data_IF_034137429305
#
_entry.id   IF_034137429305
#
_cell.length_a   1.000
_cell.length_b   1.000
_cell.length_c   1.000
_cell.angle_alpha   90.00
_cell.angle_beta   90.00
_cell.angle_gamma   90.00
#
_symmetry.space_group_name_H-M   'P 1'
#
loop_
_entity.id
_entity.type
_entity.pdbx_description
1 polymer ?
#
# COMPACT_ATOMS: atom_id res chain seq x y z
N UNK A 1 -3.04 -31.15 31.86
CA UNK A 1 -2.78 -30.40 30.64
C UNK A 1 -3.63 -29.22 31.44
N UNK A 2 -2.63 -27.37 31.42
CA UNK A 2 -3.27 -26.57 31.71
C UNK A 2 -3.96 -26.02 30.79
N UNK A 3 -5.38 -25.40 31.04
CA UNK A 3 -6.02 -24.77 30.02
C UNK A 3 -5.82 -23.60 30.39
N UNK A 4 -4.67 -22.77 30.76
CA UNK A 4 -4.50 -21.51 30.92
C UNK A 4 -3.24 -20.38 30.68
N UNK A 5 -3.45 -20.90 29.01
CA UNK A 5 -1.52 -20.09 28.60
C UNK A 5 -2.40 -18.93 27.87
N UNK A 6 -2.39 -17.91 29.29
CA UNK A 6 -2.04 -16.59 29.09
C UNK A 6 -3.10 -15.50 28.70
N UNK A 7 -4.42 -14.80 29.22
CA UNK A 7 -4.38 -13.26 29.33
C UNK A 7 -3.52 -12.44 29.30
N UNK A 8 -2.34 -12.51 29.35
CA UNK A 8 -1.49 -11.18 30.16
C UNK A 8 -1.04 -10.26 28.81
N UNK A 9 -1.12 -10.57 28.01
CA UNK A 9 -0.52 -10.09 26.61
C UNK A 9 -1.34 -9.14 25.83
N UNK A 10 -1.36 -7.53 25.59
CA UNK A 10 -1.66 -6.78 25.57
C UNK A 10 -0.86 -6.05 24.37
N UNK A 11 -1.77 -5.55 23.20
CA UNK A 11 -1.31 -4.65 22.44
C UNK A 11 -1.76 -3.26 22.33
N UNK A 12 -1.37 -1.92 21.58
CA UNK A 12 -1.54 -0.70 20.94
C UNK A 12 -1.06 -0.77 19.58
N UNK A 13 -2.00 -0.08 18.51
CA UNK A 13 -1.12 0.26 17.33
C UNK A 13 -1.09 2.07 17.59
N UNK A 14 -0.14 2.07 17.37
CA UNK A 14 0.40 3.89 17.57
C UNK A 14 0.88 3.82 15.79
N UNK A 15 -0.15 4.38 15.24
CA UNK A 15 0.40 4.97 13.48
C UNK A 15 0.45 3.28 12.65
N UNK A 16 1.82 2.96 12.29
CA UNK A 16 2.57 1.70 11.49
C UNK A 16 3.17 1.30 12.69
N UNK A 17 3.05 1.38 13.91
CA UNK A 17 3.77 0.06 14.93
C UNK A 17 2.93 0.22 15.71
N UNK A 18 3.41 -1.39 15.95
CA UNK A 18 2.61 -2.51 17.07
C UNK A 18 3.65 -2.32 18.34
N UNK A 19 2.67 -2.01 19.19
CA UNK A 19 3.56 -1.60 20.89
C UNK A 19 3.03 -2.72 21.39
N UNK A 20 3.80 -4.14 22.12
CA UNK A 20 3.53 -5.17 22.68
C UNK A 20 3.56 -4.77 23.91
N UNK A 21 3.06 -5.17 24.98
CA UNK A 21 2.94 -4.98 26.53
C UNK A 21 2.29 -6.58 27.31
N UNK A 22 3.43 -7.40 28.06
CA UNK A 22 3.29 -8.17 28.79
C UNK A 22 2.26 -7.41 30.33
N UNK A 23 1.17 -7.73 31.05
CA UNK A 23 0.62 -7.49 32.20
C UNK A 23 1.67 -8.92 33.00
N UNK A 24 2.06 -7.77 34.34
CA UNK A 24 2.35 -8.53 35.05
C UNK A 24 1.00 -8.66 35.94
N UNK A 25 0.86 -10.15 36.08
CA UNK A 25 -0.36 -10.56 37.07
C UNK A 25 0.27 -11.47 38.20
N UNK A 26 0.12 -10.85 39.45
CA UNK A 26 0.57 -11.74 40.36
C UNK A 26 0.06 -13.37 40.94
N UNK A 27 1.25 -14.44 41.48
CA UNK A 27 1.02 -14.92 41.94
C UNK A 27 1.95 -15.21 43.15
N UNK A 28 2.93 -14.49 43.95
CA UNK A 28 3.55 -14.12 45.16
C UNK A 28 3.89 -13.01 45.58
N UNK A 29 3.42 -12.73 47.01
CA UNK A 29 4.17 -11.94 47.77
C UNK A 29 5.37 -11.64 48.11
N UNK A 30 5.94 -10.58 47.78
CA UNK A 30 7.43 -9.61 47.66
C UNK A 30 8.84 -10.37 46.84
N UNK A 31 8.73 -9.42 45.85
CA UNK A 31 9.90 -9.40 45.21
C UNK A 31 10.85 -8.14 45.62
N UNK A 32 11.89 -8.26 46.29
CA UNK A 32 12.78 -7.74 46.77
C UNK A 32 13.85 -6.90 45.33
N UNK A 33 13.93 -6.11 45.01
CA UNK A 33 14.42 -5.80 44.21
C UNK A 33 15.82 -5.04 44.74
N UNK A 34 17.26 -5.40 43.71
CA UNK A 34 18.69 -5.26 44.09
C UNK A 34 18.79 -4.54 45.18
N UNK A 35 18.16 -3.38 44.41
CA UNK A 35 18.53 -1.49 45.48
C UNK A 35 17.65 -1.85 46.97
N UNK A 36 16.59 -3.25 47.44
CA UNK A 36 16.22 -3.25 48.37
C UNK A 36 15.02 -2.76 49.05
N UNK A 37 14.15 -2.14 47.73
CA UNK A 37 12.73 -1.51 47.85
C UNK A 37 11.86 -2.37 47.49
N UNK A 38 11.11 -2.61 47.91
CA UNK A 38 9.53 -3.30 48.28
C UNK A 38 8.47 -2.25 47.29
N UNK A 39 8.33 -2.52 45.95
CA UNK A 39 7.49 -1.92 45.32
C UNK A 39 5.88 -3.23 45.48
N UNK A 40 5.11 -2.45 45.93
CA UNK A 40 3.66 -2.76 45.85
C UNK A 40 2.80 -2.17 44.86
N UNK A 41 2.63 -2.75 43.58
CA UNK A 41 2.05 -2.12 42.27
C UNK A 41 1.41 -3.86 41.83
N UNK A 42 0.16 -3.73 41.91
CA UNK A 42 -0.72 -5.33 41.85
C UNK A 42 -0.60 -5.32 40.15
N UNK A 43 -0.47 -4.55 39.06
CA UNK A 43 -0.75 -4.52 38.20
C UNK A 43 0.34 -3.80 37.24
N UNK A 44 1.43 -4.60 36.68
CA UNK A 44 2.13 -3.19 35.52
C UNK A 44 2.43 -3.61 34.11
N UNK A 45 2.12 -3.07 33.20
CA UNK A 45 2.56 -3.44 31.74
C UNK A 45 3.82 -3.33 31.35
N UNK A 46 4.51 -4.38 31.17
CA UNK A 46 6.01 -3.93 30.43
C UNK A 46 6.28 -4.29 29.27
N UNK A 47 7.32 -3.74 28.61
CA UNK A 47 7.56 -4.46 27.41
C UNK A 47 8.42 -5.80 27.69
N UNK A 48 8.13 -6.62 26.70
CA UNK A 48 8.97 -7.72 26.26
C UNK A 48 10.16 -7.30 26.27
N UNK A 49 10.87 -8.44 26.97
CA UNK A 49 12.36 -8.80 26.88
C UNK A 49 12.31 -9.49 25.69
N UNK A 50 13.78 -8.99 24.59
CA UNK A 50 13.88 -9.00 23.30
C UNK A 50 14.21 -10.76 23.07
N UNK A 51 14.46 -11.92 23.90
CA UNK A 51 14.86 -12.74 23.84
C UNK A 51 13.33 -14.04 23.53
N UNK A 52 12.12 -13.08 23.02
CA UNK A 52 10.99 -14.21 22.61
C UNK A 52 11.42 -15.47 21.73
N UNK A 53 11.55 -16.81 22.41
CA UNK A 53 11.86 -18.22 21.38
C UNK A 53 11.12 -18.71 20.75
N UNK A 54 9.85 -18.36 20.86
CA UNK A 54 8.60 -18.64 19.71
C UNK A 54 8.09 -17.27 19.11
N UNK A 55 8.39 -17.70 17.87
CA UNK A 55 7.64 -15.87 17.36
C UNK A 55 6.27 -15.47 17.31
N UNK A 56 6.21 -14.15 17.77
CA UNK A 56 4.58 -13.67 17.55
C UNK A 56 4.26 -13.52 16.08
N UNK A 57 3.06 -14.65 16.02
CA UNK A 57 1.93 -14.33 14.43
C UNK A 57 1.21 -13.81 15.05
N UNK A 58 1.35 -12.68 13.42
CA UNK A 58 0.76 -11.78 13.52
C UNK A 58 -0.46 -11.88 12.14
N UNK A 59 -1.35 -12.29 12.33
CA UNK A 59 -2.56 -12.33 11.03
C UNK A 59 -3.35 -11.31 11.12
N UNK A 60 -3.75 -10.78 9.79
CA UNK A 60 -4.22 -9.79 9.75
C UNK A 60 -5.14 -10.01 8.70
N UNK A 61 -6.65 -9.84 8.82
CA UNK A 61 -7.56 -9.77 7.25
C UNK A 61 -6.95 -8.56 6.97
N UNK A 62 -6.27 -8.39 5.90
CA UNK A 62 -6.52 -7.44 4.94
C UNK A 62 -7.68 -7.94 3.75
N UNK A 63 -8.66 -6.45 3.40
CA UNK A 63 -9.69 -6.44 2.35
C UNK A 63 -8.67 -6.48 1.07
N UNK A 64 -8.28 -7.60 0.39
CA UNK A 64 -7.01 -7.29 -0.62
C UNK A 64 -8.02 -6.76 -1.52
N UNK A 65 -9.52 -6.59 -1.59
CA UNK A 65 -9.97 -5.72 -2.55
C UNK A 65 -10.65 -4.72 -1.94
N UNK A 66 -10.54 -3.64 -2.12
CA UNK A 66 -11.10 -2.35 -1.85
C UNK A 66 -12.61 -2.54 -2.32
N UNK A 67 -13.92 -2.38 -1.66
CA UNK A 67 -15.12 -2.41 -1.77
C UNK A 67 -15.32 -1.23 -2.58
N UNK A 68 -14.58 -0.34 -3.22
CA UNK A 68 -14.35 0.70 -4.31
C UNK A 68 -13.16 0.12 -5.06
N UNK A 69 -13.51 -0.48 -6.64
CA UNK A 69 -12.53 -0.47 -7.60
C UNK A 69 -12.68 1.02 -7.87
N UNK A 70 -11.53 1.44 -7.44
CA UNK A 70 -10.68 2.52 -8.57
C UNK A 70 -11.25 2.12 -10.01
N UNK A 71 -11.71 2.93 -10.78
CA UNK A 71 -12.03 2.08 -12.20
C UNK A 71 -10.29 2.49 -12.55
N UNK A 72 -9.52 1.41 -12.81
CA UNK A 72 -7.72 1.27 -12.89
C UNK A 72 -8.35 1.60 -14.73
N UNK A 73 -8.17 2.83 -14.91
CA UNK A 73 -6.99 2.93 -16.57
C UNK A 73 -7.01 1.29 -16.56
N UNK A 74 -7.31 0.80 -17.92
CA UNK A 74 -7.40 -0.32 -17.97
C UNK A 74 -5.40 -0.49 -17.74
N UNK A 75 -4.66 -0.89 -16.75
CA UNK A 75 -3.30 -1.42 -16.78
C UNK A 75 -3.18 -2.18 -17.89
N UNK A 76 -2.54 -1.70 -19.23
CA UNK A 76 -2.83 -2.35 -20.13
C UNK A 76 -1.54 -3.52 -20.51
N UNK A 77 -0.37 -3.22 -19.56
CA UNK A 77 0.47 -4.04 -19.06
C UNK A 77 1.07 -4.15 -17.90
N UNK A 78 1.06 -5.79 -18.08
CA UNK A 78 2.07 -6.23 -16.66
C UNK A 78 2.59 -7.29 -16.62
N UNK A 79 3.87 -7.35 -16.36
CA UNK A 79 4.27 -8.16 -16.22
C UNK A 79 5.67 -8.60 -14.60
N UNK A 80 5.48 -10.11 -14.63
CA UNK A 80 6.33 -10.44 -13.58
C UNK A 80 6.93 -11.66 -13.20
N UNK A 81 8.01 -11.93 -12.83
CA UNK A 81 8.61 -12.71 -13.34
C UNK A 81 10.19 -12.58 -12.46
N UNK A 82 11.17 -14.00 -12.14
CA UNK A 82 12.35 -14.38 -11.40
C UNK A 82 13.07 -14.00 -12.87
N UNK A 83 12.93 -13.98 -13.91
CA UNK A 83 13.70 -14.21 -15.01
C UNK A 83 14.05 -12.89 -15.88
N UNK A 84 13.36 -11.82 -15.05
CA UNK A 84 13.44 -10.50 -15.42
C UNK A 84 15.03 -9.80 -15.51
N UNK A 85 16.05 -9.22 -16.03
CA UNK A 85 17.33 -9.10 -15.91
C UNK A 85 17.15 -8.13 -16.40
N UNK A 86 18.19 -6.79 -15.84
CA UNK A 86 18.53 -5.34 -16.47
C UNK A 86 19.71 -4.90 -16.55
N UNK A 87 19.99 -4.51 -18.20
CA UNK A 87 21.45 -4.16 -18.49
C UNK A 87 21.71 -3.11 -18.80
N UNK A 88 22.96 -2.22 -18.66
CA UNK A 88 23.32 -1.22 -18.07
C UNK A 88 23.83 -0.79 -20.00
N UNK A 89 23.56 -0.17 -20.60
CA UNK A 89 24.14 0.13 -22.00
C UNK A 89 23.96 -0.59 -23.03
N UNK A 90 23.71 -1.96 -22.88
CA UNK A 90 23.55 -2.60 -23.64
C UNK A 90 22.24 -2.98 -24.89
N UNK A 91 21.55 -1.85 -24.91
CA UNK A 91 20.85 -1.37 -25.86
C UNK A 91 21.41 -0.42 -26.93
N UNK A 92 21.12 -0.35 -27.86
CA UNK A 92 21.12 0.70 -29.45
C UNK A 92 21.53 2.10 -28.46
N UNK A 93 22.32 2.46 -28.83
CA UNK A 93 22.67 4.07 -28.80
C UNK A 93 22.90 3.69 -27.20
N UNK A 94 23.31 2.88 -26.70
CA UNK A 94 23.88 2.89 -25.28
C UNK A 94 22.35 3.26 -24.22
N UNK A 95 21.56 3.25 -24.18
CA UNK A 95 20.70 2.88 -23.67
C UNK A 95 20.06 1.69 -23.02
N UNK A 96 19.84 1.48 -21.71
CA UNK A 96 19.82 0.40 -20.51
C UNK A 96 18.39 -0.34 -21.03
N UNK A 97 18.35 -1.85 -20.51
CA UNK A 97 17.41 -2.63 -21.09
C UNK A 97 16.70 -2.75 -19.90
N UNK A 98 15.89 -3.55 -20.08
CA UNK A 98 14.96 -4.25 -19.61
C UNK A 98 14.52 -5.87 -20.09
N UNK A 99 14.88 -6.87 -19.76
CA UNK A 99 15.41 -8.30 -20.70
C UNK A 99 14.54 -8.96 -20.04
N UNK A 100 13.45 -9.49 -20.60
CA UNK A 100 12.68 -11.24 -20.45
C UNK A 100 12.57 -12.18 -21.52
N UNK A 101 11.93 -13.31 -21.48
CA UNK A 101 11.82 -13.93 -22.36
C UNK A 101 10.72 -14.00 -23.13
N UNK A 102 10.05 -13.03 -22.55
CA UNK A 102 7.90 -12.85 -22.91
C UNK A 102 7.35 -12.57 -22.28
N UNK A 103 6.88 -11.37 -22.68
CA UNK A 103 5.71 -10.72 -21.73
C UNK A 103 5.57 -9.36 -21.31
N UNK A 104 6.52 -8.25 -22.32
CA UNK A 104 6.52 -7.07 -22.24
C UNK A 104 6.47 -6.40 -23.77
N UNK A 105 5.06 -7.43 -24.40
CA UNK A 105 4.68 -7.14 -25.56
C UNK A 105 3.81 -5.99 -25.35
N UNK A 106 2.70 -5.75 -24.31
CA UNK A 106 2.09 -5.32 -23.92
C UNK A 106 2.61 -3.08 -24.32
N UNK A 107 3.79 -3.30 -23.67
CA UNK A 107 4.56 -2.23 -23.24
C UNK A 107 4.90 -1.32 -24.42
N UNK A 108 4.57 -0.06 -24.68
CA UNK A 108 4.67 0.75 -25.37
C UNK A 108 5.94 1.80 -25.89
N UNK A 109 6.34 2.35 -26.86
CA UNK A 109 7.46 3.69 -26.80
C UNK A 109 6.67 4.47 -25.93
N UNK A 110 7.44 5.67 -25.26
CA UNK A 110 6.79 6.80 -23.89
C UNK A 110 6.21 6.39 -23.31
N UNK A 111 5.48 4.87 -23.00
CA UNK A 111 5.13 4.47 -21.60
C UNK A 111 5.70 4.68 -20.63
N UNK A 112 5.12 5.16 -19.38
CA UNK A 112 5.58 5.47 -18.05
C UNK A 112 5.81 3.79 -17.48
N UNK A 113 6.73 3.06 -16.46
CA UNK A 113 6.49 1.83 -15.94
C UNK A 113 7.30 2.21 -14.32
N UNK A 114 6.72 1.35 -13.81
CA UNK A 114 6.76 1.17 -12.18
C UNK A 114 7.40 -0.33 -12.40
N UNK A 115 8.91 -0.44 -11.42
CA UNK A 115 9.57 -1.39 -11.23
C UNK A 115 9.81 -1.72 -9.68
N UNK A 116 9.65 -3.09 -9.91
CA UNK A 116 9.45 -3.53 -7.99
C UNK A 116 10.29 -4.53 -7.60
N UNK A 117 11.05 -4.92 -6.80
CA UNK A 117 11.26 -6.27 -6.62
C UNK A 117 12.79 -6.65 -7.08
N UNK A 118 13.43 -5.44 -7.50
CA UNK A 118 14.61 -5.75 -8.12
C UNK A 118 15.21 -5.48 -6.73
N UNK A 119 16.63 -5.78 -7.15
CA UNK A 119 17.80 -5.22 -6.34
C UNK A 119 18.13 -3.34 -6.36
N UNK A 120 18.05 -3.43 -7.45
CA UNK A 120 18.98 -1.81 -7.36
C UNK A 120 18.23 -0.93 -8.83
N UNK A 121 17.26 -1.28 -9.26
CA UNK A 121 16.61 -0.97 -10.22
C UNK A 121 15.11 -0.21 -9.64
N UNK A 122 14.91 -0.26 -8.76
CA UNK A 122 13.13 -0.48 -7.73
C UNK A 122 13.17 1.47 -8.31
N UNK A 123 11.67 1.75 -8.79
CA UNK A 123 11.41 3.11 -9.68
C UNK A 123 10.88 3.22 -10.78
N UNK A 124 10.63 4.70 -11.31
CA UNK A 124 9.34 4.94 -11.98
C UNK A 124 10.39 5.13 -13.43
N UNK A 125 10.20 4.84 -14.88
CA UNK A 125 10.99 4.75 -15.75
C UNK A 125 10.31 5.00 -16.78
N UNK A 126 10.76 5.84 -17.90
CA UNK A 126 9.95 5.79 -19.29
C UNK A 126 10.57 4.87 -20.37
N UNK A 127 9.61 4.24 -20.69
CA UNK A 127 10.43 3.54 -22.24
C UNK A 127 10.89 4.62 -23.40
N UNK A 128 12.10 4.27 -23.68
CA UNK A 128 12.58 5.35 -24.92
C UNK A 128 12.12 4.50 -26.13
N UNK A 129 12.18 2.96 -26.08
CA UNK A 129 11.61 2.27 -27.40
C UNK A 129 11.32 0.58 -26.73
N UNK A 130 9.94 0.06 -26.82
CA UNK A 130 9.86 -1.06 -27.17
C UNK A 130 10.48 -1.84 -28.13
N UNK A 131 11.48 -2.36 -28.07
CA UNK A 131 12.64 -2.74 -29.13
C UNK A 131 11.95 -4.35 -29.33
N UNK A 132 11.55 -4.97 -28.67
CA UNK A 132 10.56 -6.26 -28.71
C UNK A 132 9.19 -6.91 -27.65
N UNK A 133 8.96 -7.76 -28.20
CA UNK A 133 8.47 -8.58 -26.85
C UNK A 133 9.06 -9.21 -26.15
N UNK A 134 10.36 -8.95 -26.25
CA UNK A 134 11.11 -9.71 -24.71
C UNK A 134 12.51 -8.70 -24.63
N UNK A 135 12.39 -7.41 -24.74
CA UNK A 135 13.09 -6.11 -24.61
C UNK A 135 12.37 -5.12 -24.36
N UNK A 136 12.49 -4.07 -23.92
CA UNK A 136 12.68 -2.75 -23.29
C UNK A 136 13.68 -1.60 -23.36
N UNK A 137 13.68 -0.37 -24.05
CA UNK A 137 14.68 0.27 -23.52
C UNK A 137 14.28 1.54 -22.95
N UNK A 138 14.97 1.63 -22.61
CA UNK A 138 15.23 2.72 -21.32
C UNK A 138 16.44 3.96 -21.19
N UNK A 139 16.19 5.76 -21.05
CA UNK A 139 17.30 5.96 -21.03
C UNK A 139 18.90 5.72 -20.73
N UNK A 140 20.03 6.05 -21.21
CA UNK A 140 21.14 5.82 -20.59
C UNK A 140 21.48 5.96 -19.27
N UNK A 141 22.18 5.40 -18.63
CA UNK A 141 22.55 5.24 -16.96
C UNK A 141 21.45 6.01 -16.26
N UNK A 142 20.16 5.21 -16.34
CA UNK A 142 19.03 4.64 -15.36
C UNK A 142 18.93 3.81 -15.08
N UNK A 143 19.83 2.63 -15.12
CA UNK A 143 19.92 1.13 -14.37
C UNK A 143 21.60 0.76 -14.43
N UNK A 144 21.36 -0.11 -13.33
CA UNK A 144 22.70 -0.59 -13.03
C UNK A 144 22.41 -1.82 -13.45
N UNK A 145 23.45 -2.37 -14.29
CA UNK A 145 23.78 -4.04 -14.39
C UNK A 145 22.87 -5.20 -13.35
N UNK A 146 22.11 -5.96 -13.46
CA UNK A 146 21.43 -6.63 -12.43
C UNK A 146 21.13 -8.25 -13.37
N UNK A 147 21.32 -9.46 -12.95
CA UNK A 147 20.91 -10.44 -13.43
C UNK A 147 20.11 -11.17 -12.84
N UNK A 148 19.27 -11.97 -13.25
CA UNK A 148 17.46 -12.29 -13.12
C UNK A 148 17.63 -13.10 -12.20
N UNK A 149 17.58 -13.38 -10.65
CA UNK A 149 17.19 -13.93 -9.69
C UNK A 149 15.99 -13.87 -8.36
N UNK A 150 15.93 -12.30 -8.19
CA UNK A 150 14.63 -11.91 -7.70
C UNK A 150 13.46 -11.56 -8.23
N UNK A 151 12.27 -12.06 -7.92
CA UNK A 151 10.86 -11.54 -8.10
C UNK A 151 10.60 -10.42 -8.68
N UNK A 152 10.99 -9.90 -9.63
CA UNK A 152 10.37 -7.54 -9.93
C UNK A 152 9.17 -8.21 -10.77
N UNK A 153 8.36 -7.09 -10.34
CA UNK A 153 7.49 -6.56 -11.02
C UNK A 153 7.18 -5.44 -11.75
N UNK A 154 7.00 -5.10 -13.11
CA UNK A 154 6.59 -4.43 -13.79
C UNK A 154 5.12 -3.57 -14.24
N UNK A 155 4.86 -2.98 -13.58
CA UNK A 155 3.60 -1.95 -14.33
C UNK A 155 3.66 -0.66 -14.82
N UNK A 156 2.76 -1.00 -16.01
CA UNK A 156 2.54 0.31 -16.76
C UNK A 156 1.85 1.11 -15.56
N UNK A 157 2.30 2.60 -15.94
CA UNK A 157 1.71 3.73 -15.00
C UNK A 157 1.24 4.53 -16.22
N UNK A 158 -0.10 4.46 -16.14
CA UNK A 158 -1.32 5.30 -17.15
C UNK A 158 -0.57 6.82 -17.28
N UNK A 159 -0.28 6.74 -18.49
CA UNK A 159 0.35 8.35 -18.80
C UNK A 159 -1.78 9.14 -18.91
N UNK A 160 -0.92 9.93 -18.12
CA UNK A 160 -2.87 11.16 -18.65
C UNK A 160 -2.24 11.87 -19.73
N UNK A 161 -3.43 11.95 -20.57
CA UNK A 161 -3.54 12.45 -21.62
C UNK A 161 -3.11 14.12 -21.67
N UNK A 162 -2.46 14.72 -21.90
CA UNK A 162 -2.27 15.88 -22.13
C UNK A 162 -3.28 17.01 -23.14
N UNK A 163 -4.09 16.55 -23.47
CA UNK A 163 -5.34 17.25 -23.99
C UNK A 163 -6.61 16.57 -24.28
N UNK A 164 -7.14 16.12 -23.24
CA UNK A 164 -8.79 15.61 -22.61
C UNK A 164 -9.48 16.14 -23.79
N UNK A 165 -10.35 15.18 -24.53
CA UNK A 165 -11.27 15.48 -25.34
C UNK A 165 -12.30 15.29 -25.10
N UNK A 166 -13.73 15.31 -25.86
CA UNK A 166 -15.04 14.80 -25.58
C UNK A 166 -15.48 13.21 -25.25
N UNK A 167 -14.21 12.33 -25.71
CA UNK A 167 -14.23 11.01 -25.32
C UNK A 167 -13.19 10.95 -23.67
N UNK A 168 -12.84 11.74 -23.62
CA UNK A 168 -11.57 11.33 -22.08
C UNK A 168 -13.02 11.12 -21.02
N UNK A 169 -12.52 10.22 -20.03
CA UNK A 169 -13.22 10.32 -18.86
C UNK A 169 -12.13 10.46 -17.54
N UNK A 170 -12.46 11.16 -16.80
CA UNK A 170 -11.98 11.35 -15.29
C UNK A 170 -12.22 10.21 -14.50
N UNK A 171 -11.19 9.32 -14.24
CA UNK A 171 -10.70 8.33 -12.99
C UNK A 171 -11.21 9.01 -11.95
N UNK A 172 -12.93 9.07 -11.67
CA UNK A 172 -13.48 9.30 -10.71
C UNK A 172 -14.18 8.05 -9.91
N UNK A 173 -13.89 7.68 -8.69
CA UNK A 173 -14.67 6.80 -7.88
C UNK A 173 -16.14 7.28 -7.60
N UNK A 174 -17.14 6.35 -7.33
CA UNK A 174 -18.22 6.64 -7.78
C UNK A 174 -18.46 7.72 -6.50
N UNK A 175 -18.23 7.99 -5.16
CA UNK A 175 -17.68 8.76 -4.35
C UNK A 175 -17.69 10.55 -4.62
N UNK A 176 -16.39 10.75 -5.76
CA UNK A 176 -16.09 11.24 -6.29
C UNK A 176 -16.80 11.84 -7.26
N UNK A 177 -17.32 10.96 -8.29
CA UNK A 177 -18.08 11.40 -9.14
C UNK A 177 -19.36 11.64 -8.58
N UNK A 178 -19.89 11.51 -7.54
CA UNK A 178 -21.51 12.03 -6.82
C UNK A 178 -20.66 14.04 -6.20
N UNK A 179 -20.02 13.88 -5.69
CA UNK A 179 -19.46 14.69 -5.26
C UNK A 179 -18.68 15.97 -6.14
N UNK A 180 -18.75 15.66 -7.76
CA UNK A 180 -18.42 16.41 -8.55
C UNK A 180 -20.16 16.96 -9.06
N UNK A 181 -20.97 15.92 -9.37
CA UNK A 181 -22.49 16.85 -9.13
C UNK A 181 -23.16 17.61 -8.58
N UNK A 182 -22.02 17.07 -7.19
CA UNK A 182 -22.70 17.85 -6.13
C UNK A 182 -22.42 19.38 -6.28
N UNK A 183 -20.90 19.79 -6.20
CA UNK A 183 -19.92 20.70 -7.05
C UNK A 183 -20.75 21.64 -7.72
N UNK A 184 -20.96 20.83 -8.88
CA UNK A 184 -21.93 21.74 -10.09
C UNK A 184 -23.29 22.20 -9.66
N UNK A 185 -24.08 21.22 -9.14
CA UNK A 185 -25.25 21.74 -8.32
C UNK A 185 -25.00 23.09 -7.48
N UNK A 186 -24.12 23.43 -7.09
CA UNK A 186 -23.80 24.45 -5.81
C UNK A 186 -23.38 25.75 -6.67
N UNK A 187 -22.71 24.91 -8.18
CA UNK A 187 -22.43 26.47 -8.96
C UNK A 187 -23.69 27.19 -9.34
N UNK A 188 -24.63 26.33 -10.05
CA UNK A 188 -25.93 26.20 -10.78
C UNK A 188 -26.74 27.18 -9.65
N UNK A 189 -26.67 26.78 -8.40
CA UNK A 189 -27.73 27.61 -7.32
C UNK A 189 -26.90 28.80 -7.04
N UNK A 190 -25.45 29.04 -7.34
CA UNK A 190 -24.99 30.08 -6.96
C UNK A 190 -25.02 31.29 -8.13
N UNK A 191 -25.04 30.73 -9.33
CA UNK A 191 -25.44 31.48 -10.17
C UNK A 191 -27.16 32.18 -10.42
N UNK A 192 -27.82 31.27 -9.87
CA UNK A 192 -29.47 31.55 -9.26
C UNK A 192 -29.70 32.64 -8.00
N UNK A 193 -28.42 32.91 -7.59
CA UNK A 193 -28.42 33.66 -6.18
C UNK A 193 -29.41 33.43 -5.07
N UNK A 194 -29.33 31.55 -5.13
CA UNK A 194 -29.91 31.22 -4.26
C UNK A 194 -29.44 30.08 -3.42
N UNK A 195 -28.48 31.47 -2.62
CA UNK A 195 -27.34 31.25 -1.64
C UNK A 195 -27.38 29.99 -0.34
N UNK A 196 -28.99 29.46 0.25
CA UNK A 196 -28.95 28.44 0.75
C UNK A 196 -28.90 27.30 0.42
N UNK A 197 -29.31 27.54 -0.82
CA UNK A 197 -29.18 26.13 -1.55
C UNK A 197 -27.68 25.35 -2.43
N UNK A 198 -26.95 26.71 -2.80
CA UNK A 198 -25.56 26.53 -2.75
C UNK A 198 -24.90 26.28 -1.51
N UNK A 199 -25.19 26.32 -0.34
CA UNK A 199 -24.57 26.03 1.29
C UNK A 199 -24.53 24.70 1.37
N UNK A 200 -26.04 24.49 1.19
CA UNK A 200 -26.64 22.96 1.15
C UNK A 200 -25.76 22.27 0.13
N UNK A 201 -25.37 22.86 -1.40
CA UNK A 201 -25.02 21.47 -2.34
C UNK A 201 -23.01 21.24 -1.53
N UNK A 202 -22.54 22.17 -1.26
CA UNK A 202 -20.90 22.41 -0.96
C UNK A 202 -21.03 21.62 0.34
N UNK A 203 -21.84 21.69 1.30
CA UNK A 203 -21.79 20.58 2.27
C UNK A 203 -22.03 19.27 2.29
N UNK A 204 -22.68 19.03 1.30
CA UNK A 204 -22.64 17.93 0.33
C UNK A 204 -21.42 17.03 -0.49
N UNK A 205 -20.84 17.98 -0.44
CA UNK A 205 -20.02 17.79 -1.62
C UNK A 205 -18.83 17.32 -0.39
N UNK A 206 -18.19 17.77 0.18
CA UNK A 206 -17.34 18.50 1.59
C UNK A 206 -17.20 17.20 1.94
N UNK A 207 -18.85 16.77 2.47
CA UNK A 207 -19.23 15.19 3.25
C UNK A 207 -18.35 13.83 2.25
N UNK A 208 -19.06 14.09 0.94
CA UNK A 208 -18.52 13.06 0.05
C UNK A 208 -16.93 13.03 -0.24
N UNK A 209 -16.44 13.93 -0.19
CA UNK A 209 -14.77 14.34 -0.35
C UNK A 209 -14.54 13.99 0.96
N UNK A 210 -14.93 13.39 2.04
CA UNK A 210 -13.92 13.30 3.35
C UNK A 210 -14.36 11.87 3.52
N UNK A 211 -15.66 11.90 3.10
CA UNK A 211 -15.78 9.98 3.03
C UNK A 211 -14.79 9.61 2.21
N UNK A 212 -14.78 10.03 0.98
CA UNK A 212 -13.42 9.25 0.05
C UNK A 212 -12.36 9.24 0.70
N UNK A 213 -11.44 10.06 1.33
CA UNK A 213 -10.63 10.04 2.07
C UNK A 213 -10.32 9.17 3.40
N UNK A 214 -11.38 9.35 3.37
CA UNK A 214 -11.64 8.21 4.86
C UNK A 214 -11.53 6.50 4.97
N UNK A 215 -12.13 6.68 3.55
CA UNK A 215 -12.29 5.35 2.95
C UNK A 215 -10.87 4.42 2.69
N UNK A 216 -9.64 5.70 1.67
CA UNK A 216 -8.53 5.48 1.31
C UNK A 216 -7.81 4.88 2.32
N UNK A 217 -7.95 5.34 3.73
CA UNK A 217 -7.54 4.61 4.81
C UNK A 217 -7.93 2.87 5.45
N UNK A 218 -6.92 2.63 4.66
CA UNK A 218 -7.43 1.00 5.04
C UNK A 218 -7.56 0.81 6.63
N UNK A 219 -8.70 0.56 7.49
CA UNK A 219 -8.90 0.29 8.60
C UNK A 219 -8.66 -0.82 8.77
N UNK A 220 -7.32 -1.39 9.45
CA UNK A 220 -6.86 -2.54 10.34
C UNK A 220 -7.58 -2.93 11.34
N UNK A 221 -8.43 -4.23 11.32
CA UNK A 221 -9.01 -4.33 12.17
C UNK A 221 -8.76 -5.89 12.87
N UNK A 222 -7.94 -5.69 13.83
CA UNK A 222 -7.54 -7.29 14.49
C UNK A 222 -8.41 -8.08 15.65
N UNK A 223 -8.98 -9.02 15.01
CA UNK A 223 -9.23 -10.40 16.03
C UNK A 223 -8.08 -10.83 16.84
N UNK A 224 -8.49 -11.38 18.38
CA UNK A 224 -7.70 -12.43 18.79
C UNK A 224 -8.24 -13.69 17.99
N UNK A 225 -7.10 -14.10 17.57
CA UNK A 225 -7.77 -16.28 16.92
C UNK A 225 -6.87 -16.67 18.24
N UNK A 226 -7.46 -17.87 18.64
CA UNK A 226 -6.72 -18.94 19.68
C UNK A 226 -5.31 -19.95 18.85
N UNK A 227 -4.57 -19.66 19.65
CA UNK A 227 -3.67 -20.89 18.97
C UNK A 227 -4.19 -22.30 18.69
N UNK A 228 -4.15 -22.40 17.16
CA UNK A 228 -4.32 -23.74 16.48
C UNK A 228 -3.37 -24.95 17.02
N UNK A 229 -3.87 -25.88 17.71
CA UNK A 229 -3.19 -26.79 18.53
C UNK A 229 -2.62 -27.79 17.17
N UNK A 230 -1.42 -28.26 17.37
CA UNK A 230 -0.76 -29.25 15.94
C UNK A 230 -0.74 -30.13 17.07
N UNK A 231 -1.40 -31.38 16.24
CA UNK A 231 -0.69 -32.94 17.23
C UNK A 231 0.45 -33.42 17.00
#
# INVERSE_FOLDING_TARGET
MSSYVEREWFYYLKGRNIHLYKLLGGSSSERITQSGVIKTLDRELMYPNEDIADGLRIEYTALNEPYLSEALETTTAYASAITISFGDGDGAGSTDTINYTSGLGDFATSDKVRIQGSTSNDGDYTITSAASTSQLLVAAGSFTAEAAGERVTITQIPVEDTSPDETSHANLNRMLSLACVDYLKAMIADKRGDIQVKEYYMREFWKKVGDNESNKRKISMTYPVSPFAVR
#
